data_IF_248939394816
#
_entry.id   IF_248939394816
#
_cell.length_a   1.000
_cell.length_b   1.000
_cell.length_c   1.000
_cell.angle_alpha   90.00
_cell.angle_beta   90.00
_cell.angle_gamma   90.00
#
_symmetry.space_group_name_H-M   'P 1'
#
loop_
_entity.id
_entity.type
_entity.pdbx_description
1 polymer ?
#
# COMPACT_ATOMS: atom_id res chain seq x y z
N UNK A 1 21.88 -8.76 -8.59
CA UNK A 1 20.26 -9.44 -8.87
C UNK A 1 19.36 -8.33 -8.43
N UNK A 2 18.48 -8.16 -9.22
CA UNK A 2 17.37 -7.63 -9.26
C UNK A 2 16.29 -8.55 -8.31
N UNK A 3 15.33 -7.31 -7.74
CA UNK A 3 14.41 -7.88 -7.22
C UNK A 3 13.50 -8.78 -7.64
N UNK A 4 13.25 -10.13 -7.07
CA UNK A 4 12.26 -10.60 -8.04
C UNK A 4 10.80 -11.14 -7.34
N UNK A 5 11.01 -10.65 -6.07
CA UNK A 5 9.34 -10.98 -5.56
C UNK A 5 9.16 -9.44 -5.12
N UNK A 6 7.94 -8.78 -5.28
CA UNK A 6 7.13 -7.50 -4.93
C UNK A 6 5.92 -8.20 -4.18
N UNK A 7 5.57 -7.66 -2.48
CA UNK A 7 4.66 -7.92 -1.71
C UNK A 7 4.12 -6.71 -1.40
N UNK A 8 2.71 -6.70 -1.59
CA UNK A 8 2.02 -5.86 -0.46
C UNK A 8 1.25 -6.02 0.50
N UNK A 9 1.01 -5.32 1.57
CA UNK A 9 0.38 -5.89 3.18
C UNK A 9 -0.53 -4.55 3.32
N UNK A 10 -1.88 -4.88 2.91
CA UNK A 10 -3.00 -3.68 3.38
C UNK A 10 -2.94 -4.58 4.84
N UNK A 11 -2.49 -3.97 5.91
CA UNK A 11 -2.15 -4.41 7.08
C UNK A 11 -3.41 -3.58 7.95
N UNK A 12 -3.58 -4.37 8.42
CA UNK A 12 -4.64 -4.47 9.57
C UNK A 12 -4.17 -3.75 10.57
N UNK A 13 -4.29 -2.24 11.26
CA UNK A 13 -3.70 -1.43 11.96
C UNK A 13 -3.88 -1.67 13.60
N UNK A 14 -5.34 -2.30 13.80
CA UNK A 14 -5.32 -2.45 15.02
C UNK A 14 -4.77 -3.63 15.42
N UNK A 15 -3.90 -3.77 16.69
CA UNK A 15 -3.01 -4.99 17.77
C UNK A 15 -3.10 -4.97 18.92
N UNK A 16 -3.70 -6.23 19.38
CA UNK A 16 -4.07 -6.54 21.19
C UNK A 16 -5.65 -5.95 21.13
N UNK A 17 -5.96 -6.56 22.30
CA UNK A 17 -7.30 -6.88 22.40
C UNK A 17 -7.41 -8.24 22.53
N UNK A 18 -9.07 -8.23 23.35
CA UNK A 18 -9.65 -9.93 23.99
C UNK A 18 -10.24 -10.13 22.38
N UNK A 19 -10.57 -9.47 21.77
CA UNK A 19 -11.19 -9.66 19.85
C UNK A 19 -10.53 -10.52 18.69
N UNK A 20 -10.71 -11.42 18.10
CA UNK A 20 -10.30 -12.13 16.83
C UNK A 20 -9.67 -10.38 16.32
N UNK A 21 -8.14 -10.95 16.10
CA UNK A 21 -7.91 -9.87 14.83
C UNK A 21 -8.68 -9.74 13.53
N UNK A 22 -8.55 -8.38 13.28
CA UNK A 22 -9.23 -8.09 11.66
C UNK A 22 -8.11 -9.24 10.25
N UNK A 23 -9.02 -8.64 9.29
CA UNK A 23 -8.35 -9.54 8.14
C UNK A 23 -7.04 -8.30 7.82
N UNK A 24 -6.04 -8.96 7.47
CA UNK A 24 -5.29 -8.18 6.52
C UNK A 24 -4.83 -8.60 4.78
N UNK A 25 -5.29 -7.88 4.11
CA UNK A 25 -5.02 -8.31 2.84
C UNK A 25 -3.39 -9.17 2.42
N UNK A 26 -2.73 -9.14 1.89
CA UNK A 26 -2.07 -9.75 1.33
C UNK A 26 -1.75 -10.16 -0.05
N UNK A 27 -0.55 -9.81 -0.73
CA UNK A 27 -0.24 -10.20 -2.26
C UNK A 27 1.14 -10.15 -2.61
N UNK A 28 1.25 -11.29 -3.45
CA UNK A 28 2.69 -11.48 -3.49
C UNK A 28 2.91 -11.96 -5.34
N UNK A 29 3.69 -10.52 -6.47
CA UNK A 29 3.41 -10.13 -7.12
C UNK A 29 5.27 -10.65 -7.66
N UNK A 30 5.72 -11.24 -9.06
CA UNK A 30 6.83 -11.51 -9.40
C UNK A 30 7.26 -10.46 -10.56
N UNK A 31 8.35 -10.12 -10.76
CA UNK A 31 8.72 -9.31 -12.18
C UNK A 31 8.40 -9.31 -13.17
N UNK A 32 7.10 -10.25 -13.26
CA UNK A 32 6.44 -10.16 -14.45
C UNK A 32 4.96 -9.90 -14.87
N UNK A 33 4.80 -9.15 -13.26
CA UNK A 33 3.27 -8.52 -12.77
C UNK A 33 2.30 -10.47 -12.74
N UNK A 34 3.21 -11.61 -12.53
CA UNK A 34 2.03 -12.40 -12.41
C UNK A 34 2.25 -12.47 -10.92
N UNK A 35 0.67 -12.73 -10.36
CA UNK A 35 -0.12 -12.66 -9.37
C UNK A 35 0.43 -14.27 -8.95
N UNK A 36 1.41 -14.18 -7.68
CA UNK A 36 2.24 -15.79 -7.29
C UNK A 36 1.52 -16.09 -6.39
N UNK A 37 0.73 -15.43 -5.23
CA UNK A 37 -0.16 -15.46 -4.60
C UNK A 37 -0.76 -14.70 -3.78
N UNK A 38 -2.22 -14.60 -3.62
CA UNK A 38 -2.72 -13.71 -2.70
C UNK A 38 -3.81 -14.03 -1.53
N UNK A 39 -4.45 -13.72 -0.82
CA UNK A 39 -5.24 -14.06 0.16
C UNK A 39 -5.59 -12.84 1.01
N UNK A 40 -5.76 -13.28 2.35
CA UNK A 40 -5.89 -12.67 3.88
C UNK A 40 -5.32 -13.79 4.89
N UNK A 41 -4.86 -12.99 6.10
CA UNK A 41 -4.03 -13.21 7.02
C UNK A 41 -4.60 -12.82 8.47
N UNK A 42 -4.63 -13.02 9.19
CA UNK A 42 -5.22 -12.81 10.43
C UNK A 42 -4.59 -12.42 12.06
N UNK A 43 -3.89 -11.38 12.09
CA UNK A 43 -2.41 -10.55 13.42
C UNK A 43 -1.34 -10.97 12.23
N UNK A 44 -0.73 -10.55 13.55
CA UNK A 44 0.93 -10.22 12.69
C UNK A 44 1.34 -11.80 13.35
N UNK A 45 1.19 -13.14 13.56
CA UNK A 45 2.05 -14.54 13.52
C UNK A 45 0.89 -15.01 11.98
N UNK A 46 0.38 -15.27 11.98
CA UNK A 46 -0.09 -15.49 10.18
C UNK A 46 0.13 -14.40 8.91
N UNK A 47 0.59 -13.37 9.17
CA UNK A 47 1.06 -12.11 8.47
C UNK A 47 2.84 -12.61 8.24
N UNK A 48 3.44 -12.78 9.52
CA UNK A 48 4.91 -13.02 9.11
C UNK A 48 5.11 -14.61 8.65
N UNK A 49 4.02 -15.36 9.01
CA UNK A 49 4.30 -17.08 8.61
C UNK A 49 3.55 -17.04 6.90
N UNK A 50 2.68 -16.13 6.46
CA UNK A 50 2.36 -16.25 4.93
C UNK A 50 4.09 -15.31 4.31
N UNK A 51 4.42 -14.17 4.86
CA UNK A 51 5.45 -13.69 4.07
C UNK A 51 6.68 -14.35 4.04
N UNK A 52 7.14 -15.28 5.21
CA UNK A 52 8.25 -16.52 5.43
C UNK A 52 7.87 -16.98 3.73
N UNK A 53 6.78 -17.66 3.64
CA UNK A 53 6.47 -18.93 2.57
C UNK A 53 6.01 -18.09 1.12
N UNK A 54 6.08 -16.52 1.25
CA UNK A 54 5.78 -15.86 0.17
C UNK A 54 7.25 -15.54 -0.40
N UNK A 55 8.12 -15.05 0.66
CA UNK A 55 9.17 -14.23 0.06
C UNK A 55 10.20 -15.09 -0.69
N UNK A 56 11.17 -14.50 -1.64
CA UNK A 56 12.13 -15.07 -2.43
C UNK A 56 13.58 -14.51 -1.63
N UNK A 57 14.14 -15.80 -1.04
CA UNK A 57 15.69 -15.05 0.08
C UNK A 57 16.36 -14.25 -0.75
N UNK A 58 16.84 -13.06 -0.30
CA UNK A 58 17.67 -12.26 -1.14
C UNK A 58 17.60 -11.20 -2.32
N UNK A 59 15.76 -11.38 -2.48
CA UNK A 59 15.44 -10.88 -3.38
C UNK A 59 13.56 -10.47 -3.22
N UNK A 60 13.46 -10.16 -2.01
CA UNK A 60 12.16 -9.63 -1.92
C UNK A 60 11.90 -7.74 -1.36
N UNK A 61 11.12 -7.73 -2.05
CA UNK A 61 10.84 -5.96 -1.65
C UNK A 61 9.27 -5.90 -1.10
N UNK A 62 8.67 -5.64 0.53
CA UNK A 62 7.29 -5.38 0.66
C UNK A 62 7.35 -4.08 1.04
N UNK A 63 5.79 -3.81 0.23
CA UNK A 63 5.42 -2.31 0.72
C UNK A 63 3.97 -2.61 1.88
N UNK A 64 4.15 -1.56 2.56
CA UNK A 64 2.81 -1.59 4.06
C UNK A 64 2.13 -0.53 3.65
N UNK A 65 0.39 -1.01 3.41
CA UNK A 65 -0.36 0.32 4.15
C UNK A 65 -0.68 0.01 5.82
N UNK A 66 0.72 0.79 6.14
CA UNK A 66 0.66 1.03 7.73
C UNK A 66 2.02 1.92 8.01
N UNK A 67 1.40 2.62 9.18
CA UNK A 67 3.01 3.40 9.52
C UNK A 67 3.86 2.18 10.12
N UNK A 68 4.68 2.38 9.89
CA UNK A 68 6.04 1.57 10.18
C UNK A 68 7.11 1.94 10.80
N UNK A 69 7.50 3.06 10.49
CA UNK A 69 8.10 4.21 11.89
C UNK A 69 7.34 5.13 12.35
N UNK A 70 7.46 5.08 13.74
CA UNK A 70 6.61 6.37 14.47
C UNK A 70 7.76 7.26 15.53
N UNK A 71 7.84 8.50 15.04
CA UNK A 71 9.14 9.19 15.96
C UNK A 71 8.24 10.11 16.96
N UNK A 72 7.19 10.33 16.44
CA UNK A 72 6.92 11.84 16.67
C UNK A 72 5.97 11.51 18.17
N UNK A 73 6.24 12.41 18.97
CA UNK A 73 5.47 12.55 20.48
C UNK A 73 4.06 12.62 20.18
N UNK A 74 3.45 13.96 19.05
CA UNK A 74 2.55 14.21 19.26
C UNK A 74 2.06 14.42 17.65
N UNK A 75 0.86 15.28 17.04
CA UNK A 75 0.85 15.55 15.90
C UNK A 75 1.04 14.29 14.31
N UNK A 76 1.18 15.15 13.71
CA UNK A 76 1.66 14.65 12.05
C UNK A 76 2.89 14.36 12.02
N UNK A 77 3.38 12.99 11.41
CA UNK A 77 4.69 12.74 10.59
C UNK A 77 5.07 13.86 9.81
N UNK A 78 6.37 13.96 9.32
CA UNK A 78 6.53 14.95 8.38
C UNK A 78 5.90 14.09 6.73
N UNK A 79 5.98 12.85 6.86
CA UNK A 79 5.54 12.71 5.45
C UNK A 79 4.31 12.54 5.56
N UNK A 80 3.38 12.69 6.76
CA UNK A 80 1.83 12.46 6.31
C UNK A 80 1.37 13.60 6.26
N UNK A 81 2.14 14.70 6.19
CA UNK A 81 1.85 16.25 5.94
C UNK A 81 1.61 16.24 4.94
N UNK A 82 3.35 15.72 3.97
CA UNK A 82 3.84 16.26 2.43
C UNK A 82 2.44 15.30 1.86
N UNK A 83 1.78 14.07 2.04
CA UNK A 83 0.81 13.21 1.60
C UNK A 83 -0.50 14.90 1.84
N UNK A 84 -0.86 15.62 2.57
CA UNK A 84 -1.25 16.56 2.53
C UNK A 84 -1.48 17.55 1.79
N UNK A 85 0.23 18.10 1.55
CA UNK A 85 0.31 19.13 1.05
C UNK A 85 0.34 18.76 -0.82
N UNK A 86 0.67 17.59 -1.06
CA UNK A 86 1.45 17.16 -2.45
C UNK A 86 0.01 16.33 -3.02
N UNK A 87 -0.90 15.86 -2.09
CA UNK A 87 -2.02 15.38 -2.91
C UNK A 87 -3.49 15.30 -2.50
N UNK A 88 -3.42 16.79 -1.57
CA UNK A 88 -4.36 17.24 -0.94
C UNK A 88 -5.63 17.55 -2.32
N UNK A 89 -4.85 17.99 -3.17
CA UNK A 89 -6.08 18.23 -4.64
C UNK A 89 -7.16 17.52 -5.17
N UNK A 90 -6.23 15.79 -5.52
CA UNK A 90 -6.74 15.24 -5.35
C UNK A 90 -7.64 13.96 -4.28
N UNK A 91 -7.96 14.91 -2.91
CA UNK A 91 -8.92 14.18 -2.05
C UNK A 91 -7.95 13.29 -0.58
N UNK A 92 -6.58 13.31 -1.02
CA UNK A 92 -5.91 12.18 -0.36
C UNK A 92 -5.46 12.73 0.76
N UNK A 93 -5.33 12.33 1.99
CA UNK A 93 -4.98 13.01 2.85
C UNK A 93 -4.42 11.23 4.06
N UNK A 94 -3.40 11.89 4.68
CA UNK A 94 -3.18 10.15 5.11
C UNK A 94 -3.62 10.83 6.73
N UNK A 95 -4.37 9.82 7.75
CA UNK A 95 -3.72 10.02 8.81
C UNK A 95 -3.07 9.90 9.68
N UNK A 96 -3.17 10.95 10.85
CA UNK A 96 -2.14 11.10 11.68
C UNK A 96 -2.10 9.72 12.66
N UNK A 97 -0.66 9.64 12.96
CA UNK A 97 -0.02 8.63 13.54
C UNK A 97 1.13 9.50 14.09
N UNK A 98 0.96 8.59 16.10
CA UNK A 98 1.83 9.27 16.75
C UNK A 98 2.41 8.38 17.65
N UNK A 99 3.57 8.45 18.56
CA UNK A 99 3.88 7.23 19.62
C UNK A 99 2.67 7.29 20.87
N UNK A 100 1.17 7.86 20.76
CA UNK A 100 0.65 7.55 21.69
C UNK A 100 -0.97 6.84 20.75
N UNK A 101 -0.90 6.59 19.78
CA UNK A 101 -1.62 5.71 18.66
C UNK A 101 -1.71 5.00 19.49
N UNK A 102 -3.25 4.33 19.17
CA UNK A 102 -3.25 2.61 19.52
C UNK A 102 -3.06 1.90 18.65
N UNK A 103 -2.71 2.72 16.84
CA UNK A 103 -2.90 1.87 15.92
C UNK A 103 -1.23 1.21 15.40
N UNK A 104 -0.55 0.36 16.61
CA UNK A 104 1.36 0.30 16.46
C UNK A 104 1.25 -1.20 15.60
N UNK A 105 0.23 -1.70 14.60
CA UNK A 105 0.22 -3.45 13.76
C UNK A 105 1.63 -3.17 13.20
N UNK A 106 1.86 -1.71 12.14
CA UNK A 106 2.83 -2.03 11.65
C UNK A 106 4.24 -1.37 12.12
N UNK A 107 4.76 -0.75 13.19
CA UNK A 107 5.98 -0.84 14.43
C UNK A 107 5.99 -2.03 14.44
N UNK A 108 4.84 -3.07 15.14
CA UNK A 108 5.34 -4.44 15.63
C UNK A 108 5.62 -5.01 14.68
N UNK A 109 4.73 -5.01 13.19
CA UNK A 109 5.59 -6.18 11.81
C UNK A 109 6.81 -5.65 11.74
N UNK A 110 7.05 -4.45 11.55
CA UNK A 110 8.76 -4.24 11.51
C UNK A 110 9.72 -4.78 12.61
N UNK A 111 9.22 -4.61 13.47
CA UNK A 111 10.11 -5.45 14.74
C UNK A 111 10.57 -6.80 14.66
N UNK A 112 8.90 -7.83 14.70
CA UNK A 112 8.99 -9.00 14.05
C UNK A 112 9.91 -9.13 12.47
N UNK A 113 9.73 -8.62 11.62
CA UNK A 113 10.33 -8.95 10.43
C UNK A 113 12.04 -8.86 10.35
N UNK A 114 12.55 -7.84 11.51
CA UNK A 114 13.60 -7.25 11.52
C UNK A 114 14.18 -8.54 12.68
N UNK A 115 13.39 -8.88 13.46
CA UNK A 115 14.26 -10.36 14.13
C UNK A 115 14.40 -11.56 13.12
N UNK A 116 13.62 -11.42 12.42
CA UNK A 116 13.98 -12.44 11.20
C UNK A 116 14.43 -12.10 9.98
N UNK A 117 15.40 -11.21 9.84
CA UNK A 117 16.60 -10.63 8.77
C UNK A 117 15.76 -9.75 8.06
N UNK A 118 14.70 -8.86 7.97
CA UNK A 118 14.58 -8.02 7.24
C UNK A 118 14.90 -6.89 7.56
N UNK A 119 15.32 -5.95 6.21
CA UNK A 119 15.64 -4.83 7.04
C UNK A 119 14.34 -3.39 6.14
N UNK A 120 14.17 -2.44 7.33
CA UNK A 120 13.41 -0.99 6.27
C UNK A 120 14.00 -0.25 5.17
N UNK A 121 13.69 -0.12 4.72
CA UNK A 121 14.33 1.10 3.71
C UNK A 121 13.11 2.50 3.44
N UNK A 122 13.92 3.46 3.81
CA UNK A 122 13.43 4.45 3.69
C UNK A 122 13.05 5.36 2.22
N UNK A 123 13.39 4.52 1.72
CA UNK A 123 13.66 5.29 -0.11
C UNK A 123 14.47 6.55 -0.31
N UNK A 124 15.30 6.79 0.39
CA UNK A 124 16.01 8.26 0.08
C UNK A 124 17.14 7.54 -0.93
N UNK A 125 18.15 6.72 -0.84
CA UNK A 125 18.84 5.72 -1.31
C UNK A 125 17.89 6.01 -3.07
N UNK A 126 16.93 5.46 -3.16
CA UNK A 126 16.68 4.81 -4.70
C UNK A 126 15.92 3.39 -3.99
N UNK A 127 15.65 2.62 -5.10
CA UNK A 127 15.21 1.55 -4.50
C UNK A 127 15.96 0.50 -4.13
N UNK A 128 16.10 -0.51 -3.17
CA UNK A 128 17.11 -1.37 -3.00
C UNK A 128 16.99 -2.72 -4.43
N UNK A 129 18.47 -3.10 -4.47
CA UNK A 129 18.42 -3.99 -5.81
C UNK A 129 18.08 -5.41 -5.12
N UNK A 130 18.61 -5.57 -4.09
CA UNK A 130 18.67 -7.16 -3.37
C UNK A 130 18.31 -6.85 -1.79
N UNK A 131 17.59 -8.31 -1.35
CA UNK A 131 17.52 -8.83 0.38
C UNK A 131 16.22 -8.93 0.12
N UNK A 132 15.86 -8.54 1.88
CA UNK A 132 14.43 -8.99 2.31
C UNK A 132 14.42 -7.81 2.88
N UNK A 133 13.37 -7.09 2.18
CA UNK A 133 13.58 -5.14 2.50
C UNK A 133 11.97 -5.00 2.63
N UNK A 134 11.71 -4.15 3.39
CA UNK A 134 10.61 -3.80 3.91
C UNK A 134 10.40 -2.15 3.95
N UNK A 135 9.11 -1.10 3.28
CA UNK A 135 9.07 0.07 2.81
C UNK A 135 7.49 0.40 3.98
N UNK A 136 7.29 1.67 3.97
CA UNK A 136 5.74 2.51 4.32
C UNK A 136 5.10 2.74 2.63
N UNK A 137 4.10 2.28 2.38
CA UNK A 137 3.48 2.89 1.15
C UNK A 137 2.11 3.45 2.03
N UNK A 138 1.08 4.09 0.86
CA UNK A 138 -0.10 4.25 1.19
C UNK A 138 -0.75 4.22 -0.34
N UNK A 139 -1.87 3.43 -0.28
CA UNK A 139 -2.57 3.09 -1.64
C UNK A 139 -3.27 4.10 -2.39
N UNK A 140 -3.53 4.94 -1.72
CA UNK A 140 -4.34 6.22 -1.65
C UNK A 140 -3.36 7.56 -2.46
N UNK A 141 -2.51 7.38 -2.65
CA UNK A 141 -1.22 8.36 -3.80
C UNK A 141 -0.68 7.24 -4.40
N UNK A 142 -1.15 6.11 -4.93
CA UNK A 142 -0.78 4.95 -5.98
C UNK A 142 -1.49 5.33 -6.86
N UNK A 143 -2.98 5.72 -6.09
CA UNK A 143 -4.12 5.38 -7.41
C UNK A 143 -4.34 6.72 -7.92
N UNK A 144 -3.75 7.95 -7.49
CA UNK A 144 -3.67 9.16 -7.72
C UNK A 144 -2.49 9.98 -8.29
N UNK A 145 -1.51 8.93 -7.79
CA UNK A 145 -0.06 9.05 -8.08
C UNK A 145 0.57 8.52 -9.39
N UNK A 146 -0.44 7.10 -9.92
CA UNK A 146 -0.03 6.67 -11.41
C UNK A 146 -0.94 6.99 -12.09
N UNK A 147 -0.27 7.19 -13.48
CA UNK A 147 -1.13 7.70 -14.48
C UNK A 147 -1.82 6.78 -15.29
N UNK A 148 -1.44 5.92 -15.00
CA UNK A 148 -2.22 4.25 -15.66
C UNK A 148 -3.44 3.54 -14.89
N UNK A 149 -3.86 4.23 -13.86
CA UNK A 149 -5.18 4.44 -13.01
C UNK A 149 -6.00 5.64 -13.04
N UNK A 150 -5.65 6.68 -13.62
CA UNK A 150 -6.27 8.12 -14.89
C UNK A 150 -7.59 8.06 -14.22
N UNK A 151 -6.93 8.41 -12.45
CA UNK A 151 -7.81 9.83 -11.44
C UNK A 151 -7.30 10.95 -11.89
N UNK A 152 -7.55 11.61 -12.31
CA UNK A 152 -6.76 13.23 -12.74
C UNK A 152 -7.10 13.70 -11.96
N UNK A 153 -8.81 13.91 -11.37
CA UNK A 153 -9.73 14.70 -10.88
C UNK A 153 -9.29 14.40 -9.24
N UNK A 154 -9.71 13.27 -8.61
CA UNK A 154 -9.79 12.85 -7.63
C UNK A 154 -9.68 11.33 -7.26
N UNK A 155 -9.16 10.89 -5.87
CA UNK A 155 -9.32 9.36 -5.72
C UNK A 155 -10.71 9.14 -6.33
N UNK A 156 -11.15 7.61 -6.07
CA UNK A 156 -11.97 6.94 -6.30
C UNK A 156 -12.74 6.85 -4.32
N UNK A 157 -13.86 6.63 -4.99
CA UNK A 157 -14.77 6.51 -3.94
C UNK A 157 -15.14 5.38 -3.03
N UNK A 158 -14.16 4.25 -2.50
CA UNK A 158 -14.15 3.25 -3.03
C UNK A 158 -14.05 2.51 -1.34
N UNK A 159 -13.52 3.67 -0.16
CA UNK A 159 -13.53 3.38 1.31
C UNK A 159 -14.34 4.16 2.26
N UNK A 160 -14.20 5.49 1.95
CA UNK A 160 -15.09 6.19 2.72
C UNK A 160 -16.14 7.20 2.56
N UNK A 161 -17.47 6.91 2.81
CA UNK A 161 -18.65 7.91 2.36
C UNK A 161 -17.99 9.36 2.48
N UNK A 162 -18.29 9.87 0.96
CA UNK A 162 -18.55 11.36 1.25
C UNK A 162 -19.71 12.22 1.59
N UNK A 163 -19.50 13.51 2.15
CA UNK A 163 -20.52 14.01 2.82
C UNK A 163 -21.72 14.36 2.24
N UNK A 164 -21.30 14.42 0.31
CA UNK A 164 -22.49 14.02 -0.54
C UNK A 164 -23.35 12.89 -0.82
N UNK A 165 -23.02 12.17 -0.57
CA UNK A 165 -23.45 10.89 -0.61
C UNK A 165 -24.74 10.32 0.28
N UNK A 166 -25.82 10.32 0.48
CA UNK A 166 -26.50 9.53 0.70
C UNK A 166 -26.52 8.35 1.72
N UNK A 167 -26.61 8.59 3.18
CA UNK A 167 -26.37 7.29 3.50
C UNK A 167 -26.90 5.86 3.03
N UNK A 168 -28.67 6.05 2.70
CA UNK A 168 -28.84 4.52 2.22
C UNK A 168 -28.34 4.28 0.32
N UNK A 169 -27.95 5.46 -0.42
CA UNK A 169 -27.01 4.91 -1.40
C UNK A 169 -25.60 4.41 -1.24
N UNK A 170 -24.98 4.63 0.03
CA UNK A 170 -23.74 4.67 0.25
C UNK A 170 -23.26 3.29 -0.45
N UNK A 171 -23.15 2.13 0.31
CA UNK A 171 -23.14 0.55 -0.28
C UNK A 171 -23.18 0.42 -1.71
N UNK A 172 -24.19 1.19 -2.50
CA UNK A 172 -24.16 0.97 -3.60
C UNK A 172 -23.50 1.81 -4.70
N UNK A 173 -22.72 3.22 -4.20
CA UNK A 173 -22.20 3.65 -4.74
C UNK A 173 -20.51 3.32 -4.51
N UNK A 174 -20.10 2.80 -3.32
CA UNK A 174 -18.98 2.24 -3.16
C UNK A 174 -18.73 0.92 -3.68
N UNK A 175 -19.70 -0.27 -4.04
CA UNK A 175 -19.51 -0.88 -5.06
C UNK A 175 -19.00 -0.66 -5.77
N UNK A 176 -20.01 0.28 -6.47
CA UNK A 176 -19.63 0.99 -8.13
C UNK A 176 -18.70 1.66 -8.38
N UNK A 177 -17.97 2.25 -7.22
CA UNK A 177 -16.87 3.18 -7.32
C UNK A 177 -15.43 1.67 -7.27
N UNK A 178 -15.75 0.45 -6.16
CA UNK A 178 -14.95 -0.37 -6.57
C UNK A 178 -14.47 -1.10 -7.73
N UNK A 179 -15.72 -1.42 -8.60
CA UNK A 179 -15.61 -2.31 -9.47
C UNK A 179 -15.34 -1.34 -10.61
N UNK A 180 -15.28 -0.25 -10.38
CA UNK A 180 -14.55 0.95 -11.97
C UNK A 180 -12.74 0.55 -11.67
N UNK A 181 -12.53 0.83 -9.75
CA UNK A 181 -11.34 0.42 -9.53
C UNK A 181 -10.72 -0.70 -10.09
N UNK A 182 -11.51 -1.69 -9.93
CA UNK A 182 -10.83 -3.45 -10.22
C UNK A 182 -10.68 -2.99 -11.56
N UNK A 183 -11.69 -2.57 -12.69
CA UNK A 183 -11.35 -2.24 -13.86
C UNK A 183 -9.93 -1.81 -14.57
N UNK A 184 -9.98 -0.67 -13.80
CA UNK A 184 -8.50 0.26 -13.87
C UNK A 184 -7.42 -0.40 -13.06
N UNK A 185 -7.28 -1.25 -12.22
CA UNK A 185 -6.15 -2.07 -12.01
C UNK A 185 -6.08 -3.19 -13.05
N UNK A 186 -6.92 -3.81 -13.37
CA UNK A 186 -6.80 -4.94 -14.51
C UNK A 186 -6.16 -4.22 -15.68
N UNK A 187 -6.62 -3.02 -15.85
CA UNK A 187 -5.85 -2.40 -17.07
C UNK A 187 -3.96 -2.49 -17.10
N UNK A 188 -3.84 -2.36 -15.61
CA UNK A 188 -2.43 -2.53 -15.77
C UNK A 188 -1.84 -3.84 -16.16
N UNK A 189 -2.42 -4.67 -16.79
CA UNK A 189 -1.86 -5.68 -17.27
C UNK A 189 -0.77 -5.25 -18.69
N UNK A 190 -1.14 -4.38 -19.19
CA UNK A 190 0.17 -3.49 -20.43
C UNK A 190 0.68 -2.48 -19.93
N UNK A 191 0.94 -2.14 -18.44
CA UNK A 191 1.33 -1.14 -18.26
C UNK A 191 3.01 -1.74 -17.88
N UNK A 192 3.78 -0.79 -17.32
CA UNK A 192 5.40 -0.85 -17.22
C UNK A 192 5.37 -0.68 -15.57
N UNK A 193 5.63 -1.48 -14.64
CA UNK A 193 5.44 -3.02 -14.69
C UNK A 193 4.19 -3.43 -14.56
N UNK A 194 4.31 -4.65 -15.55
CA UNK A 194 2.24 -5.14 -15.49
C UNK A 194 1.94 -5.86 -13.80
N UNK A 195 0.44 -5.84 -13.86
CA UNK A 195 -0.13 -6.46 -13.21
C UNK A 195 -1.10 -7.15 -13.67
N UNK A 196 -1.13 -8.51 -13.56
CA UNK A 196 -1.57 -9.49 -14.22
C UNK A 196 -2.97 -10.13 -13.15
N UNK A 197 -4.15 -9.56 -12.77
CA UNK A 197 -4.76 -9.95 -11.56
C UNK A 197 -5.41 -11.51 -11.95
N UNK A 198 -5.65 -11.52 -13.62
CA UNK A 198 -5.99 -13.02 -13.74
C UNK A 198 -5.21 -14.05 -13.70
N UNK A 199 -4.33 -13.98 -13.43
CA UNK A 199 -3.22 -15.31 -13.59
C UNK A 199 -3.06 -15.65 -12.27
N UNK A 200 -3.40 -15.77 -10.72
CA UNK A 200 -4.31 -16.22 -9.92
C UNK A 200 -5.59 -16.61 -9.08
N UNK A 201 -6.65 -17.48 -8.88
CA UNK A 201 -7.66 -17.55 -8.84
C UNK A 201 -8.24 -16.80 -8.06
N UNK A 202 -7.27 -16.50 -6.66
CA UNK A 202 -8.34 -15.59 -5.80
C UNK A 202 -8.26 -14.12 -6.23
N UNK A 203 -7.03 -13.60 -6.81
CA UNK A 203 -7.40 -12.28 -7.60
C UNK A 203 -8.22 -12.12 -9.07
N UNK A 204 -8.08 -13.41 -9.92
CA UNK A 204 -9.13 -13.08 -10.72
C UNK A 204 -10.55 -12.93 -10.74
N UNK A 205 -11.66 -13.44 -9.50
CA UNK A 205 -12.15 -13.44 -8.83
C UNK A 205 -12.81 -11.53 -8.64
N UNK A 206 -12.05 -10.75 -8.78
CA UNK A 206 -12.04 -9.68 -8.34
C UNK A 206 -12.75 -8.95 -9.86
N UNK A 207 -12.11 -9.51 -10.79
CA UNK A 207 -12.64 -9.19 -12.43
C UNK A 207 -13.43 -9.93 -12.77
N UNK A 208 -14.05 -11.10 -12.35
CA UNK A 208 -15.39 -12.12 -12.44
C UNK A 208 -16.84 -11.82 -11.76
N UNK A 209 -16.43 -11.25 -10.08
CA UNK A 209 -17.70 -10.82 -9.66
C UNK A 209 -17.66 -9.74 -9.38
N UNK A 210 -18.70 -9.10 -8.71
CA UNK A 210 -19.44 -7.81 -8.59
C UNK A 210 -18.63 -7.52 -7.43
N UNK A 211 -18.52 -6.18 -6.80
CA UNK A 211 -18.34 -5.55 -5.10
C UNK A 211 -19.72 -5.84 -4.60
N UNK A 212 -19.40 -6.76 -3.39
CA UNK A 212 -20.22 -6.80 -2.76
C UNK A 212 -20.91 -5.76 -1.79
N UNK A 213 -22.26 -5.49 -1.31
CA UNK A 213 -22.65 -4.29 -0.84
C UNK A 213 -22.85 -4.46 1.09
N UNK A 214 -22.65 -6.06 1.19
CA UNK A 214 -22.68 -6.15 2.49
C UNK A 214 -21.20 -5.67 3.04
N UNK A 215 -20.96 -4.99 4.19
CA UNK A 215 -20.05 -3.85 4.71
C UNK A 215 -18.54 -5.18 5.08
N UNK A 216 -18.80 -6.45 5.66
CA UNK A 216 -17.76 -7.19 6.40
C UNK A 216 -17.59 -7.62 4.58
N UNK A 217 -18.05 -8.40 3.51
CA UNK A 217 -17.77 -8.77 2.34
C UNK A 217 -16.99 -8.00 1.77
N UNK A 218 -17.21 -6.55 1.87
CA UNK A 218 -16.39 -5.64 0.84
C UNK A 218 -15.28 -5.14 1.67
N UNK A 219 -15.25 -5.13 2.56
CA UNK A 219 -13.80 -5.19 2.96
C UNK A 219 -12.75 -5.97 3.00
N UNK A 220 -13.52 -7.49 3.19
CA UNK A 220 -12.24 -8.38 2.83
C UNK A 220 -12.28 -8.32 1.43
N UNK A 221 -13.01 -7.72 0.40
CA UNK A 221 -12.33 -7.42 -1.17
C UNK A 221 -11.51 -6.48 -1.10
N UNK A 222 -11.83 -5.33 -0.21
CA UNK A 222 -11.21 -3.62 -0.50
C UNK A 222 -10.12 -4.27 -0.08
N UNK A 223 -9.54 -5.36 1.35
CA UNK A 223 -8.46 -5.39 1.67
C UNK A 223 -7.41 -6.18 0.74
N UNK A 224 -7.94 -6.99 -0.54
CA UNK A 224 -7.19 -7.83 -1.54
C UNK A 224 -6.41 -6.69 -2.25
N UNK A 225 -7.68 -5.85 -2.78
CA UNK A 225 -7.43 -4.93 -3.72
C UNK A 225 -6.16 -3.89 -3.49
N UNK A 226 -6.29 -3.78 -2.18
CA UNK A 226 -4.80 -2.57 -1.39
C UNK A 226 -4.10 -3.20 -1.09
N UNK A 227 -3.65 -4.85 -0.97
CA UNK A 227 -2.42 -5.33 -0.73
C UNK A 227 -2.14 -5.71 -2.04
N UNK A 228 -2.93 -5.92 -3.23
CA UNK A 228 -2.67 -5.75 -4.90
C UNK A 228 -2.26 -4.49 -5.42
N UNK A 229 -2.46 -3.18 -5.06
CA UNK A 229 -1.79 -2.08 -4.93
C UNK A 229 -0.63 -1.76 -4.46
N UNK A 230 -0.34 -2.46 -2.89
CA UNK A 230 1.19 -2.47 -2.47
C UNK A 230 1.97 -2.83 -2.96
N UNK A 231 1.74 -4.27 -3.47
CA UNK A 231 2.48 -4.81 -4.63
C UNK A 231 2.99 -4.38 -6.01
N UNK A 232 2.28 -4.12 -6.70
CA UNK A 232 2.39 -3.32 -7.78
C UNK A 232 2.72 -1.90 -7.42
N UNK A 233 3.01 -1.16 -6.07
CA UNK A 233 3.71 0.33 -6.04
C UNK A 233 5.17 -0.39 -5.72
N UNK A 234 4.95 -1.45 -5.13
CA UNK A 234 6.89 -2.27 -4.95
C UNK A 234 7.62 -2.24 -6.68
N UNK A 235 7.08 -2.97 -7.13
CA UNK A 235 7.13 -3.20 -8.05
C UNK A 235 7.82 -2.09 -9.07
N UNK A 236 6.20 -0.57 -9.14
CA UNK A 236 6.34 0.28 -9.71
C UNK A 236 7.57 1.32 -9.28
N UNK A 237 8.07 0.87 -7.35
CA UNK A 237 9.41 1.62 -7.43
C UNK A 237 10.51 0.98 -7.71
N UNK A 238 10.46 -0.37 -7.89
CA UNK A 238 12.01 -1.00 -7.69
C UNK A 238 12.15 -0.83 -9.18
N UNK A 239 11.34 -0.33 -10.29
CA UNK A 239 11.20 -0.33 -11.98
C UNK A 239 12.14 0.94 -12.36
N UNK A 240 11.53 2.10 -11.32
CA UNK A 240 11.45 3.20 -12.22
C UNK A 240 11.87 4.31 -10.85
N UNK A 241 12.48 4.00 -9.48
CA UNK A 241 12.35 4.77 -8.93
C UNK A 241 11.97 5.81 -8.69
N UNK A 242 13.04 6.74 -8.75
CA UNK A 242 12.15 8.42 -8.06
C UNK A 242 12.06 9.13 -9.93
N UNK A 243 12.10 8.49 -10.11
CA UNK A 243 11.65 8.63 -11.94
C UNK A 243 10.06 9.15 -12.06
N UNK A 244 8.99 7.92 -11.20
CA UNK A 244 7.83 7.41 -11.04
C UNK A 244 7.31 7.90 -9.88
N UNK A 245 7.89 7.48 -9.00
CA UNK A 245 8.10 7.97 -7.59
C UNK A 245 8.33 9.07 -6.76
N UNK A 246 7.98 9.51 -5.58
CA UNK A 246 8.42 9.88 -4.58
C UNK A 246 8.63 9.89 -3.25
N UNK A 247 9.50 10.44 -2.33
CA UNK A 247 9.47 9.96 -0.99
C UNK A 247 8.87 11.13 0.11
N UNK A 248 8.12 10.75 0.29
CA UNK A 248 7.26 11.71 1.18
C UNK A 248 8.00 11.53 2.76
N UNK A 249 8.57 13.13 3.29
CA UNK A 249 9.43 13.22 4.41
C UNK A 249 10.94 12.64 4.34
N UNK A 250 11.43 12.81 3.53
CA UNK A 250 12.57 12.81 3.31
C UNK A 250 13.33 13.76 3.95
N UNK A 251 12.78 14.65 3.87
CA UNK A 251 13.70 15.92 4.86
C UNK A 251 13.67 15.35 6.63
N UNK A 252 13.59 14.30 6.73
CA UNK A 252 13.32 13.72 8.65
C UNK A 252 15.06 13.55 9.14
N UNK A 253 14.89 14.48 10.12
CA UNK A 253 16.46 14.64 10.55
C UNK A 253 16.89 13.15 10.92
N UNK A 254 16.29 12.14 10.78
CA UNK A 254 17.00 10.77 11.02
C UNK A 254 17.95 10.35 10.66
N UNK A 255 18.59 9.21 10.90
CA UNK A 255 19.86 8.35 10.70
C UNK A 255 19.00 7.33 9.20
N UNK A 256 19.41 7.57 8.22
CA UNK A 256 19.04 6.54 7.04
C UNK A 256 18.82 4.72 7.50
N UNK A 257 17.96 4.76 7.03
CA UNK A 257 17.14 3.29 7.37
C UNK A 257 16.08 3.53 8.49
N UNK A 258 16.09 4.54 8.78
CA UNK A 258 15.41 5.21 10.40
C UNK A 258 14.29 6.16 10.31
N UNK A 259 14.42 7.20 8.88
CA UNK A 259 13.57 7.71 8.55
C UNK A 259 11.74 7.04 8.47
N UNK A 260 11.06 8.05 9.05
CA UNK A 260 9.37 8.44 9.31
C UNK A 260 8.97 8.50 7.72
N UNK A 261 8.94 7.55 6.31
CA UNK A 261 8.93 7.98 4.99
C UNK A 261 7.76 7.21 4.81
N UNK A 262 6.85 7.79 3.44
CA UNK A 262 6.12 6.95 2.26
C UNK A 262 6.57 7.17 1.41
N UNK A 263 7.05 6.06 0.42
CA UNK A 263 7.05 6.08 -0.88
C UNK A 263 6.09 6.16 -1.81
N UNK A 264 5.53 6.78 -2.68
CA UNK A 264 4.66 7.12 -3.32
C UNK A 264 5.23 7.52 -4.71
N UNK A 265 4.23 6.67 -5.67
CA UNK A 265 3.85 7.20 -7.05
C UNK A 265 3.92 8.97 -7.10
N UNK A 266 4.27 9.02 -8.06
CA UNK A 266 4.24 10.72 -8.68
C UNK A 266 4.38 11.34 -9.84
N UNK A 267 3.22 12.11 -10.26
CA UNK A 267 2.90 13.46 -11.36
C UNK A 267 3.81 14.34 -10.85
N UNK A 268 4.07 14.49 -12.41
CA UNK A 268 4.85 16.03 -11.85
C UNK A 268 4.19 17.43 -11.28
N UNK A 269 3.03 17.84 -11.17
CA UNK A 269 2.39 18.36 -10.53
C UNK A 269 1.52 17.87 -9.15
N UNK A 270 2.40 16.80 -9.03
CA UNK A 270 2.17 16.00 -7.02
C UNK A 270 3.80 16.29 -6.97
N UNK A 271 5.16 16.68 -7.81
CA UNK A 271 6.23 17.22 -6.77
C UNK A 271 6.04 18.81 -6.36
N UNK A 272 7.32 18.80 -5.03
CA UNK A 272 7.50 20.14 -4.84
C UNK A 272 8.10 20.87 -5.85
N UNK A 273 7.89 22.17 -6.33
CA UNK A 273 8.34 22.50 -7.64
C UNK A 273 9.98 22.31 -6.91
N UNK A 274 11.00 21.77 -8.55
CA UNK A 274 12.86 21.80 -8.48
C UNK A 274 12.79 20.87 -8.21
N UNK A 275 12.24 19.11 -7.28
CA UNK A 275 12.78 18.13 -7.01
C UNK A 275 12.28 17.37 -8.58
N UNK A 276 13.38 16.78 -8.88
CA UNK A 276 13.57 15.79 -9.99
C UNK A 276 12.17 14.39 -9.77
#
# INVERSE_FOLDING_TARGET
MAVERFIGIDLAWAHGGTRRPNETGVAAVDGSGTVVDCGWTRGLDETVEWLAGAAVDGSTLVFVDAPLVVDNAAGQRGCEREVGQRYGRWKVSANSTNTGSPRKAGVLLLERLRKAGWSYDDGREGPPTSGLVLSECYPYTTLVGAAELGYDLERPTYKRRPARVPSADWRAVRAQACDELIGRVAGLATADPPLLLASHPVSRRLTEEPSPRRAADYKHREDLVDALLCAWTAALWSRHGLTRCQVLGAGSPAPQGHAPTIIAPARAEQRRDGAP
#
